data_IF_909634990829
#
_entry.id   IF_909634990829
#
_cell.length_a   1.000
_cell.length_b   1.000
_cell.length_c   1.000
_cell.angle_alpha   90.00
_cell.angle_beta   90.00
_cell.angle_gamma   90.00
#
_symmetry.space_group_name_H-M   'P 1'
#
loop_
_entity.id
_entity.type
_entity.pdbx_description
1 polymer ?
#
# COMPACT_ATOMS: atom_id res chain seq x y z
N UNK A 1 8.55 -12.04 -14.07
CA UNK A 1 9.22 -12.45 -12.54
C UNK A 1 9.87 -11.12 -11.84
N UNK A 2 10.55 -10.35 -13.06
CA UNK A 2 11.58 -9.41 -12.15
C UNK A 2 10.36 -8.36 -11.37
N UNK A 3 9.61 -8.31 -11.86
CA UNK A 3 8.48 -7.13 -11.28
C UNK A 3 8.15 -7.67 -9.96
N UNK A 4 7.63 -8.84 -10.24
CA UNK A 4 7.06 -9.62 -8.22
C UNK A 4 8.20 -9.40 -7.27
N UNK A 5 9.64 -9.65 -7.15
CA UNK A 5 10.23 -9.88 -6.14
C UNK A 5 10.17 -8.05 -5.55
N UNK A 6 10.49 -7.03 -6.20
CA UNK A 6 10.12 -5.78 -5.47
C UNK A 6 8.83 -5.63 -5.01
N UNK A 7 7.77 -6.17 -5.74
CA UNK A 7 6.61 -5.64 -4.74
C UNK A 7 6.27 -6.72 -3.36
N UNK A 8 6.83 -7.72 -4.08
CA UNK A 8 6.72 -8.95 -2.24
C UNK A 8 7.87 -8.27 -1.26
N UNK A 9 9.05 -7.83 -1.52
CA UNK A 9 9.81 -7.57 -0.39
C UNK A 9 9.28 -6.06 -0.37
N UNK A 10 8.67 -5.01 -0.53
CA UNK A 10 7.76 -4.40 0.13
C UNK A 10 6.93 -4.65 0.24
N UNK A 11 6.05 -5.30 0.56
CA UNK A 11 5.05 -5.95 1.22
C UNK A 11 5.42 -6.47 2.72
N UNK A 12 6.34 -7.37 2.41
CA UNK A 12 7.12 -7.56 3.26
C UNK A 12 7.75 -6.66 4.40
N UNK A 13 8.29 -5.73 3.61
CA UNK A 13 8.63 -4.34 4.53
C UNK A 13 7.51 -3.82 4.63
N UNK A 14 6.64 -3.65 4.68
CA UNK A 14 5.72 -3.03 5.09
C UNK A 14 5.04 -3.68 6.11
N UNK A 15 5.00 -4.76 6.30
CA UNK A 15 4.47 -6.03 7.45
C UNK A 15 5.38 -5.69 8.27
N UNK A 16 6.45 -5.61 8.31
CA UNK A 16 7.49 -5.56 9.12
C UNK A 16 7.55 -4.06 9.83
N UNK A 17 7.48 -2.96 9.21
CA UNK A 17 6.97 -2.01 10.15
C UNK A 17 5.85 -1.43 10.75
N UNK A 18 4.65 -2.14 10.53
CA UNK A 18 3.87 -2.38 10.79
C UNK A 18 3.61 -3.11 12.76
N UNK A 19 4.56 -3.99 12.33
CA UNK A 19 4.61 -5.04 13.31
C UNK A 19 5.56 -4.06 14.61
N UNK A 20 6.74 -3.53 14.10
CA UNK A 20 7.41 -2.58 14.70
C UNK A 20 6.52 -1.91 15.57
N UNK A 21 5.89 -1.11 14.94
CA UNK A 21 4.83 -0.11 15.06
C UNK A 21 4.41 -0.87 16.44
N UNK A 22 3.14 -1.55 16.10
CA UNK A 22 2.18 -2.82 17.16
C UNK A 22 3.57 -2.80 18.04
N UNK A 23 4.48 -3.42 18.24
CA UNK A 23 5.18 -3.71 19.55
C UNK A 23 5.86 -2.29 20.14
N UNK A 24 6.16 -1.12 19.71
CA UNK A 24 6.39 0.14 20.37
C UNK A 24 5.65 0.84 20.64
N UNK A 25 4.19 0.51 20.18
CA UNK A 25 2.70 1.00 21.08
C UNK A 25 2.20 -0.18 22.27
N UNK A 26 2.86 -1.49 22.32
CA UNK A 26 2.47 -2.07 22.94
C UNK A 26 3.34 -1.44 24.11
N UNK A 27 4.82 -1.50 24.21
CA UNK A 27 5.21 -1.36 25.36
C UNK A 27 5.21 0.33 26.13
N UNK A 28 4.96 1.20 25.22
CA UNK A 28 4.59 2.78 25.64
C UNK A 28 3.32 3.19 25.19
N UNK A 29 2.02 3.01 25.52
CA UNK A 29 0.87 3.36 25.14
C UNK A 29 0.42 4.68 25.12
N UNK A 30 1.34 5.59 25.13
CA UNK A 30 1.53 6.97 25.50
C UNK A 30 1.53 7.67 23.99
N UNK A 31 2.29 6.86 22.58
CA UNK A 31 2.96 6.82 21.85
C UNK A 31 1.99 6.18 20.46
N UNK A 32 1.19 5.12 21.18
CA UNK A 32 0.62 4.88 20.04
C UNK A 32 -0.04 5.35 18.55
N UNK A 33 -0.68 6.25 18.50
CA UNK A 33 -1.15 7.34 18.05
C UNK A 33 0.40 7.61 16.43
N UNK A 34 1.82 8.06 17.61
CA UNK A 34 2.83 8.52 16.83
C UNK A 34 2.79 7.27 15.96
N UNK A 35 2.96 5.94 16.66
CA UNK A 35 3.40 4.94 15.97
C UNK A 35 2.98 4.60 14.85
N UNK A 36 1.50 4.56 14.96
CA UNK A 36 0.39 4.38 14.18
C UNK A 36 0.42 4.90 12.97
N UNK A 37 0.61 6.68 13.02
CA UNK A 37 0.71 7.71 11.73
C UNK A 37 1.86 7.40 10.78
N UNK A 38 3.01 7.34 12.05
CA UNK A 38 4.58 7.16 11.38
C UNK A 38 4.45 5.62 10.62
N UNK A 39 4.08 4.95 10.89
CA UNK A 39 4.35 3.54 10.18
C UNK A 39 3.10 3.51 9.07
N UNK A 40 1.90 4.16 9.28
CA UNK A 40 0.96 4.34 8.14
C UNK A 40 1.59 5.32 7.01
N UNK A 41 2.14 5.99 7.36
CA UNK A 41 3.22 6.86 5.96
C UNK A 41 3.83 6.13 5.43
N UNK A 42 5.02 5.86 6.07
CA UNK A 42 6.56 4.96 5.94
C UNK A 42 5.77 3.65 5.01
N UNK A 43 4.81 3.11 5.12
CA UNK A 43 4.03 1.93 4.33
C UNK A 43 3.74 2.65 2.60
N UNK A 44 3.16 4.38 3.21
CA UNK A 44 2.45 4.38 2.08
C UNK A 44 3.98 5.01 1.04
N UNK A 45 4.76 5.66 1.92
CA UNK A 45 6.16 5.66 1.29
C UNK A 45 6.94 4.62 0.23
N UNK A 46 6.83 3.86 0.94
CA UNK A 46 6.99 2.06 0.32
C UNK A 46 6.68 1.53 -0.86
N UNK A 47 5.29 2.21 -0.63
CA UNK A 47 3.99 1.23 -1.79
C UNK A 47 4.77 2.03 -2.99
N UNK A 48 4.63 3.64 -3.30
CA UNK A 48 4.64 4.52 -3.98
C UNK A 48 6.63 4.27 -4.35
N UNK A 49 7.13 4.07 -3.58
CA UNK A 49 8.95 2.93 -4.19
C UNK A 49 8.69 2.05 -5.49
N UNK A 50 7.64 0.93 -4.64
CA UNK A 50 7.35 -0.28 -5.15
C UNK A 50 6.90 -0.12 -6.87
N UNK A 51 5.59 0.93 -7.13
CA UNK A 51 5.21 1.54 -8.01
C UNK A 51 6.11 2.20 -8.80
N UNK A 52 7.14 3.36 -8.41
CA UNK A 52 8.49 3.70 -9.21
C UNK A 52 8.75 2.57 -10.16
N UNK A 53 9.35 1.81 -9.56
CA UNK A 53 10.55 0.45 -9.87
C UNK A 53 9.46 0.06 -10.86
N UNK A 54 8.41 -0.43 -10.95
CA UNK A 54 7.64 -1.18 -11.75
C UNK A 54 7.65 -0.19 -12.84
N UNK A 55 6.77 1.05 -12.57
CA UNK A 55 6.62 2.25 -13.88
C UNK A 55 8.19 2.28 -14.34
N UNK A 56 8.84 2.46 -14.11
CA UNK A 56 10.43 2.77 -14.90
C UNK A 56 10.77 1.49 -15.68
N UNK A 57 10.34 0.25 -15.10
CA UNK A 57 10.32 -0.89 -15.73
C UNK A 57 9.38 -0.82 -17.07
N UNK A 58 8.45 -0.69 -16.56
CA UNK A 58 7.55 -0.61 -18.07
C UNK A 58 7.80 0.64 -18.87
N UNK A 59 8.15 1.40 -18.54
CA UNK A 59 8.75 2.65 -19.56
C UNK A 59 9.76 1.91 -20.23
N UNK A 60 10.70 1.03 -20.39
CA UNK A 60 11.30 0.43 -20.69
C UNK A 60 10.71 -0.41 -22.14
N UNK A 61 9.69 -0.62 -22.07
CA UNK A 61 9.12 -1.99 -22.99
C UNK A 61 8.01 -0.86 -23.66
N UNK A 62 7.71 0.07 -23.47
CA UNK A 62 7.50 1.37 -24.64
C UNK A 62 8.26 1.79 -25.78
N UNK A 63 7.80 2.26 -26.41
CA UNK A 63 8.58 1.97 -27.93
C UNK A 63 9.53 3.84 -27.75
N UNK A 64 9.38 5.04 -26.31
CA UNK A 64 10.49 5.91 -26.48
C UNK A 64 11.39 5.41 -25.43
N UNK A 65 12.74 5.49 -26.01
CA UNK A 65 13.92 5.30 -24.88
C UNK A 65 13.75 6.47 -23.97
N UNK A 66 13.62 6.03 -23.05
CA UNK A 66 13.78 6.91 -21.55
C UNK A 66 15.02 7.50 -21.86
N UNK A 67 15.58 8.80 -21.72
CA UNK A 67 16.79 9.43 -22.20
C UNK A 67 17.26 9.29 -21.09
N UNK A 68 16.83 9.07 -20.16
CA UNK A 68 17.35 9.40 -18.50
C UNK A 68 17.55 8.31 -18.12
N UNK A 69 18.58 7.91 -17.03
CA UNK A 69 18.77 6.79 -16.39
C UNK A 69 17.67 6.14 -15.68
N UNK A 70 17.38 5.18 -15.18
CA UNK A 70 16.14 4.43 -14.47
C UNK A 70 16.30 5.53 -12.72
N UNK A 71 17.60 4.97 -12.32
CA UNK A 71 17.69 5.87 -11.05
C UNK A 71 17.79 7.27 -11.01
N UNK A 72 18.32 7.55 -11.92
CA UNK A 72 18.30 9.72 -12.15
C UNK A 72 16.87 9.72 -11.59
N UNK A 73 15.98 9.51 -12.70
CA UNK A 73 14.81 9.96 -12.90
C UNK A 73 13.93 9.41 -11.26
N UNK A 74 14.28 8.45 -10.53
CA UNK A 74 13.64 7.83 -9.75
C UNK A 74 14.11 9.23 -8.34
N UNK A 75 15.54 9.21 -8.52
CA UNK A 75 16.25 10.37 -7.43
C UNK A 75 15.34 11.80 -7.37
N UNK A 76 15.10 11.99 -8.80
CA UNK A 76 14.75 13.79 -8.91
C UNK A 76 13.77 13.69 -8.85
N UNK A 77 12.50 12.51 -8.80
CA UNK A 77 11.24 13.05 -8.80
C UNK A 77 10.85 12.60 -7.12
N UNK A 78 11.39 12.20 -6.15
CA UNK A 78 11.47 11.85 -4.70
C UNK A 78 10.98 13.14 -3.87
N UNK A 79 11.25 14.21 -3.96
CA UNK A 79 10.59 15.32 -3.42
C UNK A 79 8.97 15.27 -3.61
N UNK A 80 8.66 15.23 -4.54
CA UNK A 80 7.20 15.21 -5.28
C UNK A 80 6.44 14.06 -4.72
N UNK A 81 7.17 12.86 -5.00
CA UNK A 81 6.57 11.25 -4.08
C UNK A 81 6.04 11.75 -3.11
N UNK A 82 7.52 12.47 -1.81
CA UNK A 82 7.15 12.60 -0.77
C UNK A 82 5.51 13.71 -0.44
N UNK A 83 5.73 14.70 -1.25
CA UNK A 83 4.77 15.72 -1.08
C UNK A 83 3.20 15.04 -1.56
N UNK A 84 3.52 14.73 -2.33
CA UNK A 84 2.20 13.23 -3.29
C UNK A 84 1.49 12.52 -2.20
N UNK A 85 2.70 11.88 -1.09
CA UNK A 85 2.59 10.52 -0.43
C UNK A 85 1.84 11.45 1.28
N UNK A 86 2.29 12.80 1.28
CA UNK A 86 1.19 13.49 2.15
C UNK A 86 0.13 13.73 1.96
N UNK A 87 -0.28 14.53 0.40
CA UNK A 87 -1.16 14.57 0.28
C UNK A 87 -2.55 13.14 0.36
N UNK A 88 -1.91 12.04 -0.30
CA UNK A 88 -2.65 10.95 0.17
C UNK A 88 -2.95 10.26 0.94
N UNK A 89 -1.94 10.23 2.06
CA UNK A 89 -2.16 10.28 3.09
C UNK A 89 -3.03 11.29 3.80
N UNK A 90 -3.18 12.53 4.36
CA UNK A 90 -4.40 13.45 4.04
C UNK A 90 -5.59 12.59 3.69
N UNK A 91 -5.65 12.56 2.57
CA UNK A 91 -7.16 11.80 2.03
C UNK A 91 -7.56 10.19 2.68
N UNK A 92 -6.16 9.54 3.18
CA UNK A 92 -6.63 8.43 3.59
C UNK A 92 -7.07 8.36 5.35
N UNK A 93 -6.63 9.86 5.75
CA UNK A 93 -7.08 10.17 7.01
C UNK A 93 -8.79 10.19 7.39
N UNK A 94 -8.71 11.13 6.10
CA UNK A 94 -10.61 11.19 6.00
C UNK A 94 -11.14 10.16 5.65
N UNK A 95 -11.09 9.47 4.72
CA UNK A 95 -11.44 8.20 5.02
C UNK A 95 -11.51 7.45 5.79
N UNK A 96 -10.25 7.15 6.50
CA UNK A 96 -10.07 6.48 7.76
C UNK A 96 -11.73 7.07 8.87
N UNK A 97 -12.30 8.35 9.00
CA UNK A 97 -13.30 8.83 9.90
C UNK A 97 -14.40 8.22 9.30
N UNK A 98 -14.45 7.67 8.42
CA UNK A 98 -15.76 7.24 7.51
C UNK A 98 -15.36 5.55 8.34
N UNK A 99 -14.81 4.85 8.35
CA UNK A 99 -14.57 3.59 8.44
C UNK A 99 -14.12 3.73 10.12
N UNK A 100 -14.12 4.62 10.96
CA UNK A 100 -14.48 4.44 12.22
C UNK A 100 -15.67 4.51 12.84
N UNK A 101 -16.42 5.29 11.99
CA UNK A 101 -18.42 5.27 11.88
C UNK A 101 -18.49 3.97 11.52
N UNK A 102 -18.02 3.83 10.59
CA UNK A 102 -18.68 2.29 10.03
C UNK A 102 -19.00 1.31 10.90
N UNK A 103 -17.34 1.11 11.97
CA UNK A 103 -17.09 0.28 12.82
C UNK A 103 -18.00 0.50 14.09
N UNK A 104 -18.57 1.47 14.35
CA UNK A 104 -19.33 1.84 15.68
C UNK A 104 -20.83 1.28 15.47
N UNK A 105 -21.04 1.05 13.87
CA UNK A 105 -22.51 0.92 13.33
C UNK A 105 -22.26 -0.97 13.51
N UNK A 106 -21.15 -1.30 13.31
CA UNK A 106 -20.58 -2.95 12.88
C UNK A 106 -19.44 -3.12 12.65
N UNK A 107 -18.77 -4.21 13.45
CA UNK A 107 -17.52 -4.17 13.30
C UNK A 107 -17.30 -5.15 11.47
N UNK A 108 -17.98 -5.56 11.42
CA UNK A 108 -17.87 -5.93 9.90
C UNK A 108 -17.77 -5.41 9.03
N UNK A 109 -18.55 -3.99 9.33
CA UNK A 109 -18.94 -2.88 8.07
C UNK A 109 -17.73 -1.99 8.07
N UNK A 110 -16.74 -2.41 9.19
CA UNK A 110 -15.77 -1.39 9.63
C UNK A 110 -14.55 -2.36 8.75
N UNK A 111 -14.39 -3.48 9.27
CA UNK A 111 -13.50 -4.33 8.20
C UNK A 111 -13.65 -4.01 6.43
N UNK A 112 -15.06 -3.94 6.59
CA UNK A 112 -15.49 -3.69 4.83
C UNK A 112 -14.73 -2.67 4.26
N UNK A 113 -15.17 -1.80 5.00
CA UNK A 113 -14.94 -0.04 4.68
C UNK A 113 -13.39 -0.14 4.61
N UNK A 114 -13.11 -0.31 6.04
CA UNK A 114 -11.16 -0.57 5.62
C UNK A 114 -10.36 -0.86 4.66
N UNK A 115 -11.33 -2.16 4.32
CA UNK A 115 -10.18 -2.42 2.88
C UNK A 115 -10.73 -2.13 1.67
N UNK A 116 -11.84 -1.64 1.73
CA UNK A 116 -12.50 -0.66 0.45
C UNK A 116 -11.25 0.76 0.10
N UNK A 117 -10.94 1.26 1.43
CA UNK A 117 -10.24 2.48 1.67
C UNK A 117 -8.64 2.01 1.26
N UNK A 118 -8.37 1.05 1.62
CA UNK A 118 -6.92 0.82 1.31
C UNK A 118 -6.93 0.56 0.02
N UNK A 119 -7.58 -0.08 -0.71
CA UNK A 119 -7.59 -0.26 -2.44
C UNK A 119 -7.61 1.37 -2.93
N UNK A 120 -8.52 1.76 -2.56
CA UNK A 120 -8.84 3.53 -3.04
C UNK A 120 -7.36 4.17 -2.61
N UNK A 121 -6.19 4.11 -2.12
CA UNK A 121 -5.55 4.36 -1.33
C UNK A 121 -4.53 4.05 -2.04
N UNK A 122 -4.48 2.44 -2.58
CA UNK A 122 -3.35 2.06 -3.25
C UNK A 122 -3.30 2.36 -4.73
N UNK A 123 -4.43 2.37 -5.07
CA UNK A 123 -4.70 2.59 -6.37
C UNK A 123 -4.57 4.60 -6.84
N UNK A 124 -4.89 5.32 -6.32
CA UNK A 124 -4.12 7.00 -5.92
C UNK A 124 -2.86 7.24 -6.08
N UNK A 125 -2.32 5.95 -5.50
CA UNK A 125 -0.72 6.11 -5.08
C UNK A 125 -0.46 5.62 -6.26
N UNK A 126 -0.64 4.36 -6.97
CA UNK A 126 -0.65 3.82 -7.98
C UNK A 126 -0.33 5.08 -9.42
N UNK A 127 -1.64 5.57 -9.01
CA UNK A 127 -2.29 6.18 -10.30
C UNK A 127 -1.10 7.75 -10.21
N UNK A 128 -1.10 7.89 -9.30
CA UNK A 128 0.12 9.33 -9.21
C UNK A 128 1.06 9.01 -9.69
N UNK A 129 2.31 8.31 -9.06
CA UNK A 129 3.50 7.65 -9.50
C UNK A 129 3.61 7.67 -11.10
N UNK A 130 2.47 6.90 -11.25
CA UNK A 130 2.57 6.44 -13.07
C UNK A 130 2.73 7.93 -13.72
N UNK A 131 1.45 8.66 -13.43
CA UNK A 131 1.51 9.92 -14.32
C UNK A 131 2.37 10.70 -13.63
N UNK A 132 2.61 11.08 -12.51
CA UNK A 132 4.04 11.39 -12.42
C UNK A 132 5.64 10.81 -12.94
N UNK A 133 5.76 9.23 -13.26
CA UNK A 133 6.88 9.44 -13.98
C UNK A 133 6.66 9.33 -16.14
N UNK A 134 4.98 9.46 -16.36
CA UNK A 134 4.73 9.95 -17.87
C UNK A 134 5.50 11.34 -17.83
N UNK A 135 4.58 12.02 -16.68
CA UNK A 135 4.48 14.00 -17.37
C UNK A 135 5.10 14.49 -16.42
N UNK A 136 6.14 13.96 -15.53
CA UNK A 136 7.06 15.56 -15.10
C UNK A 136 8.23 15.98 -16.07
N UNK A 137 8.30 16.65 -16.88
CA UNK A 137 8.86 17.61 -16.97
C UNK A 137 10.06 17.83 -16.34
N UNK A 138 11.55 18.43 -16.55
CA UNK A 138 12.69 18.50 -15.90
C UNK A 138 12.60 19.53 -14.93
N UNK A 139 11.67 20.32 -15.78
CA UNK A 139 11.63 21.76 -14.87
C UNK A 139 10.93 21.74 -13.35
N UNK A 140 10.13 20.22 -13.22
CA UNK A 140 8.99 19.70 -12.27
C UNK A 140 9.69 19.18 -11.40
N UNK A 141 10.63 18.57 -11.90
CA UNK A 141 11.79 17.86 -11.03
C UNK A 141 12.44 18.88 -10.09
N UNK A 142 12.61 17.85 -8.72
CA UNK A 142 13.34 18.12 -7.79
C UNK A 142 12.47 18.98 -6.72
N UNK A 143 12.70 20.12 -6.10
CA UNK A 143 12.27 20.92 -4.52
C UNK A 143 11.13 21.94 -5.60
N UNK A 144 11.26 22.25 -6.63
CA UNK A 144 10.55 23.36 -6.77
C UNK A 144 9.07 22.37 -7.21
N UNK A 145 9.15 21.26 -7.58
CA UNK A 145 8.29 20.45 -8.62
C UNK A 145 7.17 19.94 -7.13
N UNK A 146 7.68 20.16 -6.02
CA UNK A 146 6.40 20.12 -4.88
C UNK A 146 5.33 20.82 -4.89
N UNK A 147 5.27 22.13 -5.54
CA UNK A 147 4.15 22.63 -5.91
C UNK A 147 3.30 22.47 -6.53
N UNK A 148 3.36 21.42 -7.36
CA UNK A 148 2.91 20.74 -8.63
C UNK A 148 2.16 19.48 -8.34
N UNK A 149 2.57 18.74 -7.18
CA UNK A 149 1.54 17.69 -6.64
C UNK A 149 0.56 17.42 -6.17
N UNK A 150 -0.54 18.49 -6.43
CA UNK A 150 -1.80 18.50 -5.95
C UNK A 150 -2.57 18.11 -7.47
N UNK A 151 -1.59 18.88 -8.66
CA UNK A 151 -1.90 19.18 -10.04
C UNK A 151 -1.92 17.31 -10.48
N UNK A 152 -1.10 16.52 -10.26
CA UNK A 152 -0.75 15.10 -10.07
C UNK A 152 -2.22 14.23 -9.50
N UNK A 153 -2.22 14.64 -8.32
CA UNK A 153 -2.76 13.88 -8.21
C UNK A 153 -4.52 14.26 -8.65
N UNK A 154 -5.30 15.26 -8.54
CA UNK A 154 -5.99 15.48 -9.50
C UNK A 154 -6.46 15.17 -10.86
N UNK A 155 -5.32 14.87 -11.43
CA UNK A 155 -4.79 13.89 -12.85
C UNK A 155 -5.26 12.41 -12.42
N UNK A 156 -4.08 12.02 -11.48
CA UNK A 156 -4.40 10.42 -11.00
C UNK A 156 -6.08 10.12 -11.16
N UNK A 157 -6.48 10.84 -9.99
CA UNK A 157 -8.28 10.72 -10.32
C UNK A 157 -8.92 10.93 -11.36
N UNK A 158 -8.76 11.70 -11.92
CA UNK A 158 -8.94 11.69 -13.28
C UNK A 158 -8.98 10.63 -14.31
N UNK A 159 -7.93 10.07 -14.49
CA UNK A 159 -7.68 8.46 -14.89
C UNK A 159 -8.37 7.52 -14.42
N UNK A 160 -8.28 7.54 -12.71
CA UNK A 160 -8.98 6.40 -12.37
C UNK A 160 -10.60 6.13 -12.69
N UNK A 161 -11.20 7.43 -12.65
CA UNK A 161 -12.96 7.99 -12.85
C UNK A 161 -13.07 7.30 -14.47
N UNK A 162 -11.93 7.51 -15.50
CA UNK A 162 -12.26 7.39 -16.92
C UNK A 162 -12.33 6.02 -17.13
N UNK A 163 -11.22 5.29 -16.62
CA UNK A 163 -10.58 3.89 -16.87
C UNK A 163 -11.02 3.20 -15.59
N UNK A 164 -12.16 3.37 -14.51
CA UNK A 164 -12.90 2.22 -13.65
C UNK A 164 -13.07 1.09 -14.14
N UNK A 165 -13.77 1.13 -15.16
CA UNK A 165 -14.15 -0.39 -16.03
C UNK A 165 -12.99 -1.71 -16.05
N UNK A 166 -11.78 -0.55 -16.17
CA UNK A 166 -11.03 -1.81 -16.56
C UNK A 166 -10.18 -1.94 -15.28
N UNK A 167 -9.93 -1.15 -14.32
CA UNK A 167 -9.34 -1.62 -12.89
C UNK A 167 -10.32 -2.05 -12.35
N UNK A 168 -11.75 -1.60 -12.16
CA UNK A 168 -12.27 -2.14 -11.43
C UNK A 168 -12.44 -3.67 -10.90
N UNK A 169 -12.20 -4.58 -11.97
CA UNK A 169 -11.96 -5.97 -11.73
C UNK A 169 -11.43 -6.57 -10.85
N UNK A 170 -9.47 -6.44 -11.58
CA UNK A 170 -8.80 -6.68 -10.05
C UNK A 170 -8.54 -5.48 -9.24
N UNK A 171 -8.93 -4.50 -8.99
CA UNK A 171 -9.08 -3.96 -7.27
C UNK A 171 -10.67 -4.96 -7.02
N UNK A 172 -11.54 -5.35 -7.22
CA UNK A 172 -11.97 -6.28 -6.69
C UNK A 172 -11.40 -7.49 -6.35
N UNK A 173 -10.87 -8.32 -6.61
CA UNK A 173 -10.38 -9.30 -6.60
C UNK A 173 -9.08 -8.81 -5.76
N UNK A 174 -8.70 -8.19 -5.38
CA UNK A 174 -7.44 -7.45 -4.56
C UNK A 174 -8.75 -7.32 -2.97
N UNK A 175 -9.60 -6.69 -3.15
CA UNK A 175 -10.23 -6.50 -2.16
C UNK A 175 -10.71 -8.06 -1.49
N UNK A 176 -11.07 -8.75 -2.58
CA UNK A 176 -11.82 -10.18 -1.78
C UNK A 176 -10.59 -11.03 -1.22
N UNK A 177 -9.69 -10.81 -1.80
CA UNK A 177 -8.62 -11.29 -1.14
C UNK A 177 -7.99 -10.64 0.24
N UNK A 178 -7.57 -9.51 0.15
CA UNK A 178 -7.31 -8.71 1.52
C UNK A 178 -8.35 -9.23 2.36
N UNK A 179 -9.98 -9.25 1.89
CA UNK A 179 -11.08 -10.17 2.69
C UNK A 179 -10.53 -11.70 3.26
N UNK A 180 -10.67 -12.04 2.87
CA UNK A 180 -10.27 -13.68 2.96
C UNK A 180 -8.93 -13.75 3.85
N UNK A 181 -7.93 -13.05 3.59
CA UNK A 181 -6.73 -13.07 4.16
C UNK A 181 -6.91 -12.58 5.82
N UNK A 182 -7.61 -11.41 5.90
CA UNK A 182 -7.64 -11.01 7.02
C UNK A 182 -8.70 -11.92 8.12
N UNK A 183 -9.94 -12.82 7.42
CA UNK A 183 -10.71 -13.29 8.14
C UNK A 183 -9.83 -14.67 8.64
N UNK A 184 -9.14 -15.23 7.79
CA UNK A 184 -7.69 -16.47 7.83
C UNK A 184 -6.95 -15.72 9.06
N UNK A 185 -6.92 -14.51 9.16
CA UNK A 185 -5.92 -14.15 10.27
C UNK A 185 -6.31 -14.00 11.35
N UNK A 186 -7.68 -13.44 11.72
CA UNK A 186 -8.55 -13.46 12.83
C UNK A 186 -9.27 -15.09 13.47
N UNK A 187 -9.21 -15.95 12.28
CA UNK A 187 -9.42 -17.10 13.21
C UNK A 187 -7.98 -17.56 13.41
N UNK A 188 -7.05 -17.64 12.87
CA UNK A 188 -5.74 -18.30 13.50
C UNK A 188 -5.80 -17.62 14.55
N UNK A 189 -5.65 -16.26 14.74
CA UNK A 189 -5.63 -15.32 16.07
C UNK A 189 -6.43 -15.68 17.40
N UNK A 190 -7.60 -16.03 16.79
CA UNK A 190 -8.50 -16.50 17.90
C UNK A 190 -8.69 -17.60 18.64
N UNK A 191 -7.96 -19.10 17.64
CA UNK A 191 -7.68 -20.04 17.72
C UNK A 191 -6.45 -20.15 18.74
N UNK A 192 -5.01 -19.44 18.69
CA UNK A 192 -4.28 -19.38 19.55
C UNK A 192 -4.93 -18.71 20.43
N UNK A 193 -5.08 -17.81 20.86
CA UNK A 193 -5.66 -16.76 22.06
C UNK A 193 -6.18 -17.41 23.02
N UNK A 194 -7.42 -18.35 22.40
CA UNK A 194 -8.59 -19.01 23.04
C UNK A 194 -7.19 -20.22 23.45
N UNK A 195 -6.48 -21.17 22.98
CA UNK A 195 -5.34 -22.32 23.67
C UNK A 195 -4.65 -21.96 24.78
N UNK A 196 -4.19 -20.16 24.69
CA UNK A 196 -3.09 -19.90 25.17
C UNK A 196 -3.57 -18.81 26.37
N UNK A 197 -4.61 -18.31 26.20
CA UNK A 197 -5.39 -17.24 27.64
C UNK A 197 -4.67 -15.64 27.03
N UNK A 198 -3.65 -15.31 26.03
CA UNK A 198 -3.39 -14.58 25.98
C UNK A 198 -3.90 -13.07 25.69
N UNK A 199 -3.32 -12.10 25.71
CA UNK A 199 -3.96 -10.47 25.82
C UNK A 199 -4.24 -10.29 24.09
N UNK A 200 -4.93 -9.41 24.00
CA UNK A 200 -5.59 -9.19 22.33
C UNK A 200 -4.78 -8.91 21.57
N UNK A 201 -3.25 -8.54 21.50
CA UNK A 201 -2.16 -7.51 20.64
C UNK A 201 -1.49 -8.72 20.22
N UNK A 202 -1.63 -9.67 19.12
CA UNK A 202 -1.03 -11.08 18.86
C UNK A 202 0.36 -10.14 17.66
N UNK A 203 1.59 -10.39 18.21
CA UNK A 203 2.39 -9.72 17.32
C UNK A 203 2.89 -11.25 17.22
N UNK A 204 4.07 -11.80 16.47
CA UNK A 204 4.98 -12.70 16.06
C UNK A 204 6.05 -12.60 17.46
N UNK A 205 6.36 -11.89 18.13
CA UNK A 205 7.03 -11.72 19.10
C UNK A 205 7.14 -12.19 20.27
N UNK A 206 5.45 -11.48 20.71
CA UNK A 206 4.66 -11.98 21.86
C UNK A 206 4.15 -13.48 21.39
N UNK A 207 4.12 -13.76 20.84
CA UNK A 207 4.16 -15.55 20.53
C UNK A 207 5.50 -16.66 20.54
N UNK A 208 6.50 -15.77 20.28
CA UNK A 208 7.89 -16.43 20.63
C UNK A 208 8.03 -16.79 21.88
N UNK A 209 7.42 -15.39 22.41
CA UNK A 209 8.13 -15.13 24.02
C UNK A 209 6.99 -15.69 24.54
N UNK A 210 5.72 -16.05 24.69
CA UNK A 210 4.99 -17.05 25.23
C UNK A 210 5.44 -18.79 24.71
N UNK A 211 6.38 -18.75 24.20
CA UNK A 211 6.60 -20.12 23.65
C UNK A 211 5.81 -20.68 22.78
N UNK A 212 4.54 -20.20 22.30
CA UNK A 212 3.91 -20.30 21.36
C UNK A 212 4.51 -20.30 19.64
N UNK A 213 5.32 -20.95 19.72
CA UNK A 213 6.87 -21.49 18.26
C UNK A 213 5.66 -22.25 17.20
N UNK A 214 4.53 -22.72 17.36
CA UNK A 214 3.83 -23.62 16.27
C UNK A 214 2.89 -21.91 16.06
N UNK A 215 2.44 -21.43 16.33
CA UNK A 215 1.66 -20.31 16.27
C UNK A 215 2.27 -19.13 15.58
N UNK A 216 3.11 -19.30 16.13
CA UNK A 216 3.91 -17.92 15.45
C UNK A 216 4.20 -18.26 14.27
N UNK A 217 4.83 -19.32 13.83
CA UNK A 217 5.02 -20.30 12.36
C UNK A 217 4.22 -20.39 11.39
N UNK A 218 2.75 -20.23 11.64
CA UNK A 218 1.58 -20.81 11.08
C UNK A 218 1.42 -19.37 10.92
N UNK A 219 1.68 -18.04 11.58
CA UNK A 219 1.24 -16.80 11.72
C UNK A 219 1.83 -16.74 10.39
N UNK A 220 3.34 -16.41 10.32
CA UNK A 220 4.46 -16.07 9.31
C UNK A 220 4.31 -16.80 8.02
N UNK A 221 3.77 -18.57 7.85
CA UNK A 221 3.41 -18.74 7.07
C UNK A 221 2.49 -18.08 5.94
N UNK A 222 1.18 -17.48 7.32
CA UNK A 222 -0.07 -16.55 6.73
C UNK A 222 0.38 -15.63 6.06
N UNK A 223 0.97 -14.84 6.70
CA UNK A 223 1.39 -13.36 6.20
C UNK A 223 2.38 -13.89 5.07
N UNK A 224 3.42 -14.43 4.73
CA UNK A 224 4.50 -14.92 3.75
C UNK A 224 3.27 -15.38 2.49
N UNK A 225 1.84 -16.35 2.56
CA UNK A 225 1.24 -16.49 1.67
C UNK A 225 0.38 -15.42 1.32
N UNK A 226 -0.14 -14.21 2.53
CA UNK A 226 -0.86 -13.15 1.70
C UNK A 226 0.08 -12.23 0.79
N UNK A 227 1.43 -11.81 1.54
CA UNK A 227 2.18 -11.28 0.52
C UNK A 227 2.25 -11.78 -0.64
N UNK A 228 2.72 -13.10 -0.92
CA UNK A 228 2.96 -13.89 -2.24
C UNK A 228 1.56 -13.01 -2.79
N UNK A 229 0.20 -13.92 -2.86
CA UNK A 229 -0.92 -13.49 -3.54
C UNK A 229 -1.15 -12.28 -3.64
N UNK A 230 -0.99 -10.98 -2.61
CA UNK A 230 -1.39 -9.61 -2.61
C UNK A 230 -0.72 -9.24 -3.55
N UNK A 231 0.90 -9.76 -3.56
CA UNK A 231 1.85 -8.48 -4.69
C UNK A 231 1.34 -9.32 -6.29
N UNK A 232 1.05 -10.42 -6.24
CA UNK A 232 0.48 -10.83 -7.92
C UNK A 232 -0.85 -10.16 -7.95
N UNK A 233 -1.60 -9.57 -7.18
CA UNK A 233 -3.05 -9.50 -7.36
C UNK A 233 -2.60 -7.83 -7.93
N UNK A 234 -1.60 -7.17 -6.98
CA UNK A 234 -1.20 -6.09 -7.28
C UNK A 234 -0.57 -5.54 -8.25
N UNK A 235 -0.07 -6.53 -8.95
CA UNK A 235 0.27 -5.73 -10.58
C UNK A 235 -0.44 -6.52 -11.86
N UNK A 236 -1.50 -6.99 -11.40
CA UNK A 236 -2.50 -7.19 -12.64
C UNK A 236 -3.37 -5.16 -12.30
N UNK A 237 -3.60 -4.96 -11.16
CA UNK A 237 -3.64 -3.32 -11.01
C UNK A 237 -2.91 -2.36 -11.67
N UNK A 238 -1.76 -2.35 -11.09
CA UNK A 238 -0.79 -1.60 -11.69
C UNK A 238 -0.75 -1.86 -13.55
N UNK A 239 -0.75 -3.10 -13.69
CA UNK A 239 -0.71 -3.27 -15.38
C UNK A 239 -2.00 -2.48 -16.11
N UNK A 240 -3.19 -2.42 -15.43
CA UNK A 240 -4.72 -1.71 -15.67
C UNK A 240 -4.52 -0.10 -15.61
N UNK A 241 -4.03 0.06 -14.94
CA UNK A 241 -3.27 1.61 -14.06
C UNK A 241 -2.32 2.09 -14.94
N UNK A 242 -1.36 1.40 -15.48
CA UNK A 242 -0.57 1.72 -16.48
C UNK A 242 -1.18 1.90 -17.72
N UNK A 243 -1.72 1.14 -18.27
CA UNK A 243 -2.30 1.17 -19.88
C UNK A 243 -3.22 2.52 -19.86
N UNK A 244 -3.91 2.79 -19.08
CA UNK A 244 -5.19 3.81 -18.58
C UNK A 244 -4.18 5.36 -18.85
N UNK A 245 -2.79 4.93 -17.86
CA UNK A 245 -2.50 6.28 -18.23
C UNK A 245 -1.75 6.68 -19.30
N UNK A 246 -1.28 5.73 -20.01
CA UNK A 246 -0.70 5.92 -21.16
C UNK A 246 -1.36 6.07 -22.42
N UNK A 247 -2.94 5.80 -22.49
CA UNK A 247 -4.11 5.67 -23.35
C UNK A 247 -3.64 7.01 -23.36
N UNK A 248 -3.92 7.65 -22.10
CA UNK A 248 -4.46 9.58 -21.70
C UNK A 248 -3.34 10.19 -22.33
N UNK A 249 -2.08 9.92 -22.71
CA UNK A 249 -1.06 10.70 -22.65
C UNK A 249 -0.56 10.37 -24.50
N UNK A 250 -1.60 9.50 -24.98
CA UNK A 250 -1.75 10.11 -26.38
C UNK A 250 -3.01 10.90 -27.26
#
# INVERSE_FOLDING_TARGET
MALYIPLFVMSALQIGVSNVATELAYINPSITLICTVVAAFLNLLLSNVAFSLFAVDRSKETVQPVRTPPVYLLASTVPLQISGALLIYLVHLILSAIVVFASLASSQLGVLCSLVVAVIVTLLSASFVFVLIEDADVEQRGLRGIRFAPRYIMRSVTVLRSSWREIARPATLLVAWNLVASCAIQVLVGWVVSSAALPSALSVTALVHEGLYYGAFAYMLLLLVHCAVASWLEIDVLMGVSLCVSEQAR
#
